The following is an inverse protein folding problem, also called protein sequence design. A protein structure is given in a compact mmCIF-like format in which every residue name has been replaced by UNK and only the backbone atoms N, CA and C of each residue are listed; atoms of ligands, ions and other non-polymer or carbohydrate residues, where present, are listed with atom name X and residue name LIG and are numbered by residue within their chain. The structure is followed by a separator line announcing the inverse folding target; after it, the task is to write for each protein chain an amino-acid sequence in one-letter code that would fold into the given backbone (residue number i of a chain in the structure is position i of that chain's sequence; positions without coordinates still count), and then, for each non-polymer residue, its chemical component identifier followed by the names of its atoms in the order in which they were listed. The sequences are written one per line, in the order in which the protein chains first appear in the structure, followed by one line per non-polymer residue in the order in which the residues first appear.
data_IF_872390131824
#
_entry.id   IF_872390131824
#
_cell.length_a   1.000
_cell.length_b   1.000
_cell.length_c   1.000
_cell.angle_alpha   90.00
_cell.angle_beta   90.00
_cell.angle_gamma   90.00
#
_symmetry.space_group_name_H-M   'P 1'
#
loop_
_entity.id
_entity.type
_entity.pdbx_description
1 polymer ?
#
# COMPACT_ATOMS: atom_id res chain seq x y z
N UNK A 1 -61.45 -50.86 66.85
CA UNK A 1 -61.36 -49.11 66.55
C UNK A 1 -60.04 -49.00 65.45
N UNK A 2 -58.41 -49.47 65.83
CA UNK A 2 -57.26 -49.23 65.59
C UNK A 2 -57.00 -49.40 63.67
N UNK A 3 -57.76 -50.20 63.54
CA UNK A 3 -57.51 -51.11 62.06
C UNK A 3 -58.16 -49.21 61.11
N UNK A 4 -58.94 -49.05 61.09
CA UNK A 4 -59.06 -48.03 60.27
C UNK A 4 -58.50 -46.73 60.28
N UNK A 5 -58.19 -46.81 61.10
CA UNK A 5 -57.43 -44.94 61.42
C UNK A 5 -55.90 -45.27 60.64
N UNK A 6 -55.13 -46.05 60.63
CA UNK A 6 -54.21 -47.09 59.97
C UNK A 6 -54.33 -47.35 58.91
N UNK A 7 -55.76 -47.68 57.96
CA UNK A 7 -56.01 -47.32 56.87
C UNK A 7 -55.71 -46.06 56.38
N UNK A 8 -56.55 -45.03 57.45
CA UNK A 8 -56.74 -43.78 56.69
C UNK A 8 -55.13 -42.92 56.85
N UNK A 9 -54.41 -43.13 57.73
CA UNK A 9 -53.31 -42.72 57.69
C UNK A 9 -52.20 -43.37 56.33
N UNK A 10 -52.53 -44.40 56.06
CA UNK A 10 -51.98 -45.51 54.85
C UNK A 10 -52.23 -44.62 53.43
N UNK A 11 -53.68 -43.77 53.38
CA UNK A 11 -54.40 -43.27 52.41
C UNK A 11 -53.97 -41.89 52.44
N UNK A 12 -53.74 -41.22 53.77
CA UNK A 12 -52.99 -39.96 53.61
C UNK A 12 -52.13 -39.67 53.14
N UNK A 13 -51.26 -40.69 53.43
CA UNK A 13 -49.21 -40.81 53.08
C UNK A 13 -49.29 -41.51 51.54
N UNK A 14 -49.92 -41.76 50.83
CA UNK A 14 -50.10 -42.12 49.67
C UNK A 14 -50.58 -40.81 48.53
N UNK A 15 -51.65 -39.96 49.57
CA UNK A 15 -52.25 -38.92 48.74
C UNK A 15 -50.90 -37.62 48.85
N UNK A 16 -50.10 -37.54 49.76
CA UNK A 16 -49.07 -36.73 49.78
C UNK A 16 -48.12 -36.91 49.19
N UNK A 17 -47.61 -38.74 49.13
CA UNK A 17 -46.75 -38.91 47.75
C UNK A 17 -46.94 -38.58 46.31
N UNK A 18 -48.25 -38.44 46.08
CA UNK A 18 -48.44 -38.06 45.04
C UNK A 18 -48.35 -36.57 44.50
N UNK A 19 -48.87 -36.04 45.52
CA UNK A 19 -48.74 -34.17 45.52
C UNK A 19 -47.30 -33.82 45.72
N UNK A 20 -46.66 -34.65 46.14
CA UNK A 20 -45.04 -34.10 46.17
C UNK A 20 -44.43 -34.18 44.80
N UNK A 21 -44.63 -35.67 44.52
CA UNK A 21 -43.99 -36.42 43.16
C UNK A 21 -44.64 -35.21 41.57
N UNK A 22 -46.06 -35.06 41.82
CA UNK A 22 -46.45 -34.33 41.26
C UNK A 22 -45.78 -32.82 40.82
N UNK A 23 -46.03 -32.25 42.00
CA UNK A 23 -45.22 -30.75 42.20
C UNK A 23 -43.72 -30.82 41.76
N UNK A 24 -42.66 -31.97 42.16
CA UNK A 24 -41.42 -31.81 41.72
C UNK A 24 -41.41 -32.06 40.32
N UNK A 25 -41.88 -33.01 39.49
CA UNK A 25 -41.69 -32.99 38.32
C UNK A 25 -42.42 -32.01 37.60
N UNK A 26 -43.39 -30.73 37.76
CA UNK A 26 -44.02 -29.99 37.71
C UNK A 26 -43.11 -28.55 37.26
N UNK A 27 -42.16 -28.53 38.63
CA UNK A 27 -41.35 -27.58 38.95
C UNK A 27 -40.07 -28.19 38.34
N UNK A 28 -39.58 -29.05 37.57
CA UNK A 28 -38.69 -29.44 36.48
C UNK A 28 -38.87 -29.44 35.56
N UNK A 29 -40.17 -29.41 35.01
CA UNK A 29 -40.62 -29.09 33.68
C UNK A 29 -40.83 -27.40 33.27
N UNK A 30 -40.99 -26.63 34.45
CA UNK A 30 -41.49 -25.19 34.34
C UNK A 30 -40.35 -24.46 34.44
N UNK A 31 -39.32 -25.24 34.69
CA UNK A 31 -38.15 -24.15 34.31
C UNK A 31 -37.16 -24.17 33.67
N UNK A 32 -37.33 -25.17 32.23
CA UNK A 32 -36.66 -25.50 30.95
C UNK A 32 -37.40 -24.23 30.29
N UNK A 33 -37.29 -22.98 29.91
CA UNK A 33 -37.19 -22.03 29.05
C UNK A 33 -36.02 -21.85 28.11
N UNK A 34 -36.60 -22.45 26.94
CA UNK A 34 -35.69 -22.54 25.86
C UNK A 34 -34.48 -21.92 25.42
N UNK A 35 -33.26 -22.41 25.67
CA UNK A 35 -32.31 -21.63 25.71
C UNK A 35 -31.73 -20.75 24.45
N UNK A 36 -32.15 -19.67 24.94
CA UNK A 36 -31.94 -18.38 23.23
C UNK A 36 -30.85 -18.69 22.37
N UNK A 37 -30.79 -19.18 21.14
CA UNK A 37 -29.69 -18.82 21.01
C UNK A 37 -29.68 -17.62 20.41
N UNK A 38 -27.66 -17.29 21.06
CA UNK A 38 -27.22 -16.60 20.92
C UNK A 38 -26.63 -16.37 19.57
N UNK A 39 -27.18 -15.66 18.66
CA UNK A 39 -26.31 -15.73 17.46
C UNK A 39 -25.06 -14.70 17.73
N UNK A 40 -23.47 -15.06 18.23
CA UNK A 40 -22.64 -14.43 17.63
C UNK A 40 -21.96 -13.86 16.15
N UNK A 41 -22.18 -12.60 16.30
CA UNK A 41 -21.46 -11.81 15.34
C UNK A 41 -20.18 -11.75 15.46
N UNK A 42 -19.19 -11.51 13.93
CA UNK A 42 -17.78 -10.94 14.13
C UNK A 42 -17.85 -9.68 13.59
N UNK A 43 -17.97 -8.65 14.49
CA UNK A 43 -17.68 -7.12 14.45
C UNK A 43 -16.43 -6.95 13.57
N UNK A 44 -15.87 -6.33 12.43
CA UNK A 44 -14.83 -5.77 12.20
C UNK A 44 -15.28 -4.25 12.32
N UNK A 45 -13.81 -3.44 12.92
CA UNK A 45 -13.89 -1.89 12.77
C UNK A 45 -13.17 -1.27 11.80
N UNK A 46 -14.29 -0.55 11.47
CA UNK A 46 -13.93 -0.22 9.97
C UNK A 46 -12.59 1.11 10.38
N UNK A 47 -11.70 0.91 9.69
CA UNK A 47 -10.59 2.52 9.88
C UNK A 47 -10.33 3.23 8.48
N UNK A 48 -10.45 4.38 8.35
CA UNK A 48 -10.50 5.08 7.29
C UNK A 48 -9.15 4.92 7.44
N UNK A 49 -8.51 5.07 6.24
CA UNK A 49 -6.78 5.02 5.89
C UNK A 49 -6.99 5.37 4.00
N UNK A 50 -5.98 6.12 4.15
CA UNK A 50 -5.65 7.04 2.66
C UNK A 50 -4.83 5.70 1.64
N UNK A 51 -5.84 5.88 0.68
CA UNK A 51 -5.06 5.15 -0.67
C UNK A 51 -4.55 5.78 -0.91
N UNK A 52 -3.02 5.33 -1.18
CA UNK A 52 -1.94 6.13 -2.14
C UNK A 52 -1.68 5.30 -3.31
N UNK A 53 -2.44 5.86 -4.51
CA UNK A 53 -2.45 5.69 -5.89
C UNK A 53 -1.21 5.85 -6.53
N UNK A 54 0.15 4.53 -5.98
CA UNK A 54 1.04 5.29 -6.53
C UNK A 54 0.91 5.18 -8.51
N UNK A 55 0.76 6.18 -9.30
CA UNK A 55 0.81 5.73 -10.32
C UNK A 55 2.51 6.09 -11.03
N UNK A 56 2.88 4.99 -11.35
CA UNK A 56 4.37 4.72 -11.38
C UNK A 56 4.54 4.74 -13.30
N UNK A 57 4.91 5.86 -13.62
CA UNK A 57 5.36 6.40 -14.78
C UNK A 57 6.81 5.66 -15.32
N UNK A 58 6.93 5.25 -16.16
CA UNK A 58 7.99 4.73 -16.53
C UNK A 58 8.74 5.51 -17.54
N UNK A 59 9.17 6.71 -18.01
CA UNK A 59 9.89 7.58 -18.81
C UNK A 59 11.23 7.45 -19.09
N UNK A 60 11.47 7.13 -20.52
CA UNK A 60 12.68 7.20 -20.97
C UNK A 60 13.47 9.09 -21.05
N UNK A 61 14.42 9.45 -19.81
CA UNK A 61 15.31 10.31 -20.21
C UNK A 61 16.20 10.61 -21.44
N UNK A 62 15.63 11.69 -22.37
CA UNK A 62 16.45 11.79 -23.55
C UNK A 62 17.49 13.04 -22.88
N UNK A 63 18.28 13.46 -23.65
CA UNK A 63 18.95 15.15 -23.58
C UNK A 63 18.15 16.03 -24.23
N UNK A 64 17.87 17.35 -23.57
CA UNK A 64 17.11 18.34 -23.69
C UNK A 64 17.45 18.60 -25.00
N UNK A 65 18.62 18.75 -25.10
CA UNK A 65 18.95 19.22 -26.58
C UNK A 65 20.90 18.68 -26.85
N UNK A 66 20.57 18.23 -27.92
CA UNK A 66 21.87 16.97 -28.96
C UNK A 66 22.30 18.86 -30.03
N UNK A 67 23.84 18.88 -29.71
CA UNK A 67 24.49 19.70 -30.43
C UNK A 67 25.72 19.07 -30.95
N UNK A 68 25.83 18.81 -32.56
CA UNK A 68 26.65 18.57 -33.05
C UNK A 68 27.76 19.84 -33.86
N UNK A 69 29.08 19.88 -32.85
CA UNK A 69 29.90 20.75 -33.04
C UNK A 69 31.31 20.23 -34.11
N UNK A 70 30.85 21.00 -35.76
CA UNK A 70 32.34 20.85 -36.77
C UNK A 70 32.79 22.28 -36.93
N UNK A 71 33.98 22.07 -37.29
CA UNK A 71 34.97 22.80 -38.03
C UNK A 71 34.51 23.54 -38.97
N UNK A 72 34.10 24.45 -38.92
CA UNK A 72 34.01 25.43 -40.37
C UNK A 72 34.40 25.65 -41.59
N UNK A 73 35.88 25.28 -41.04
CA UNK A 73 37.02 25.54 -41.84
C UNK A 73 38.16 23.71 -42.11
N UNK A 74 38.88 24.15 -43.32
CA UNK A 74 39.21 23.29 -43.24
C UNK A 74 40.58 23.53 -42.99
N UNK A 75 41.32 23.04 -41.58
CA UNK A 75 42.40 23.00 -41.39
C UNK A 75 42.61 21.64 -40.05
N UNK A 76 43.95 22.17 -39.86
CA UNK A 76 44.27 20.97 -38.77
C UNK A 76 43.86 21.16 -37.49
N UNK A 77 43.75 20.62 -36.54
CA UNK A 77 43.45 20.39 -34.89
C UNK A 77 45.20 20.92 -34.21
N UNK A 78 44.84 22.27 -34.14
CA UNK A 78 46.66 22.82 -33.18
C UNK A 78 46.32 22.18 -31.63
N UNK A 79 45.54 22.56 -31.03
CA UNK A 79 45.13 22.12 -29.70
C UNK A 79 43.32 21.46 -29.69
N UNK A 80 43.62 20.61 -28.56
CA UNK A 80 42.19 20.27 -28.04
C UNK A 80 41.94 20.50 -26.27
N UNK A 81 40.90 21.18 -26.49
CA UNK A 81 41.18 21.81 -24.79
C UNK A 81 40.25 21.21 -23.98
N UNK A 82 39.49 19.73 -24.58
CA UNK A 82 38.48 19.07 -24.05
C UNK A 82 38.43 17.71 -23.76
N UNK A 83 38.21 17.04 -23.05
CA UNK A 83 38.28 15.62 -22.88
C UNK A 83 37.20 14.95 -23.26
N UNK A 84 37.07 13.73 -23.46
CA UNK A 84 35.45 12.72 -23.72
C UNK A 84 35.01 12.73 -22.20
N UNK A 85 34.02 13.24 -22.14
CA UNK A 85 32.94 13.37 -21.13
C UNK A 85 33.07 14.84 -19.91
N UNK A 86 34.18 15.52 -20.53
CA UNK A 86 33.99 16.68 -20.36
C UNK A 86 32.33 17.55 -20.33
N UNK A 87 32.13 18.37 -18.92
CA UNK A 87 31.28 19.16 -19.34
C UNK A 87 31.09 20.69 -19.84
N UNK A 88 31.05 21.46 -20.51
CA UNK A 88 31.65 22.49 -21.40
C UNK A 88 30.27 23.59 -21.24
N UNK A 89 30.95 24.97 -21.31
CA UNK A 89 29.51 25.62 -21.16
C UNK A 89 29.94 26.74 -22.15
N UNK A 90 28.69 27.47 -22.63
CA UNK A 90 28.18 28.42 -23.42
C UNK A 90 29.59 29.47 -23.90
N UNK A 91 30.29 29.07 -24.76
CA UNK A 91 30.92 30.49 -25.38
C UNK A 91 32.91 29.80 -24.71
N UNK A 92 33.13 28.36 -24.26
CA UNK A 92 34.19 27.82 -23.99
C UNK A 92 34.39 27.24 -25.30
N UNK A 93 36.06 27.71 -25.26
CA UNK A 93 37.04 27.58 -26.43
C UNK A 93 37.37 25.73 -26.17
N UNK A 94 36.73 24.86 -27.59
CA UNK A 94 36.91 23.52 -27.67
C UNK A 94 38.07 23.10 -28.33
N UNK A 95 38.50 23.78 -29.17
CA UNK A 95 39.54 23.31 -30.01
C UNK A 95 40.02 24.68 -30.47
N UNK A 96 41.69 24.83 -31.32
CA UNK A 96 42.06 25.77 -31.89
C UNK A 96 42.49 25.09 -32.97
N UNK A 97 41.78 25.29 -34.20
CA UNK A 97 42.35 25.05 -36.01
C UNK A 97 42.94 26.11 -36.48
N UNK A 98 43.79 25.71 -36.58
CA UNK A 98 45.15 26.62 -37.46
C UNK A 98 44.99 26.21 -38.98
N UNK A 99 45.00 27.40 -39.78
CA UNK A 99 45.15 26.92 -41.22
C UNK A 99 45.62 28.22 -42.06
N UNK A 100 46.75 27.71 -43.22
CA UNK A 100 47.24 29.16 -43.81
C UNK A 100 46.32 29.71 -44.19
N UNK A 101 44.99 29.49 -44.91
CA UNK A 101 44.10 30.23 -45.43
C UNK A 101 43.83 31.42 -44.61
N UNK A 102 43.16 30.47 -43.50
CA UNK A 102 43.01 31.60 -42.25
C UNK A 102 43.71 32.58 -42.18
N UNK A 103 45.20 32.57 -41.93
CA UNK A 103 46.46 33.58 -41.82
C UNK A 103 46.01 34.51 -42.84
N UNK A 104 46.09 34.11 -44.20
CA UNK A 104 46.37 34.56 -45.44
C UNK A 104 45.23 35.46 -45.52
N UNK A 105 43.65 34.89 -44.81
CA UNK A 105 42.71 36.17 -45.14
C UNK A 105 42.58 36.98 -44.15
N UNK A 106 42.90 36.66 -42.76
CA UNK A 106 43.54 38.20 -41.70
C UNK A 106 44.47 39.21 -42.04
N UNK A 107 45.12 38.78 -42.94
CA UNK A 107 46.40 39.64 -43.60
C UNK A 107 46.21 39.95 -44.34
N UNK A 108 44.94 39.84 -45.61
CA UNK A 108 44.29 40.84 -46.48
C UNK A 108 43.35 41.60 -46.08
N UNK A 109 42.46 41.01 -45.05
CA UNK A 109 41.48 41.87 -44.30
C UNK A 109 42.46 42.81 -43.21
N UNK A 110 43.68 42.45 -42.75
CA UNK A 110 44.32 43.63 -41.58
C UNK A 110 45.34 44.76 -42.93
N UNK A 111 45.05 44.81 -44.25
CA UNK A 111 46.33 45.69 -44.87
C UNK A 111 44.97 46.43 -46.03
N UNK A 112 44.31 45.84 -45.53
CA UNK A 112 42.91 46.85 -46.06
C UNK A 112 42.02 47.58 -45.68
#
# INVERSE_FOLDING_TARGET
MKKRLIKAIVIAAVVVGIAFGGFYVYKSYSGKKAAATTLQYYAVTVKKMDLQETIQQTGTAYAAVTRDVSANNSGTIKDLNVKVGDTVSAGQKLFVSDSDELRKNVTTAKNN
#
